data_IF_192884415172
#
_entry.id   IF_192884415172
#
_cell.length_a   1.000
_cell.length_b   1.000
_cell.length_c   1.000
_cell.angle_alpha   90.00
_cell.angle_beta   90.00
_cell.angle_gamma   90.00
#
_symmetry.space_group_name_H-M   'P 1'
#
loop_
_entity.id
_entity.type
_entity.pdbx_description
1 polymer ?
#
# COMPACT_ATOMS: atom_id res chain seq x y z
N UNK A 1 -1.23 -14.98 34.05
CA UNK A 1 -0.50 -13.56 34.09
C UNK A 1 -0.32 -12.65 35.58
N UNK A 2 0.08 -13.06 36.50
CA UNK A 2 0.23 -11.99 37.57
C UNK A 2 1.56 -11.68 37.74
N UNK A 3 2.50 -12.69 37.16
CA UNK A 3 4.10 -12.38 37.42
C UNK A 3 4.51 -11.14 36.83
N UNK A 4 3.93 -10.48 35.54
CA UNK A 4 3.83 -9.65 34.48
C UNK A 4 3.85 -8.80 35.42
N UNK A 5 2.53 -8.34 36.30
CA UNK A 5 2.12 -7.39 37.09
C UNK A 5 2.82 -6.92 38.08
N UNK A 6 3.86 -7.72 38.82
CA UNK A 6 4.31 -7.58 39.99
C UNK A 6 5.90 -7.24 39.38
N UNK A 7 6.38 -7.27 38.06
CA UNK A 7 7.52 -7.36 37.64
C UNK A 7 7.58 -5.64 37.73
N UNK A 8 6.78 -5.14 36.58
CA UNK A 8 6.20 -4.07 35.95
C UNK A 8 6.20 -3.07 37.71
N UNK A 9 5.43 -3.39 38.64
CA UNK A 9 5.36 -2.39 39.94
C UNK A 9 6.54 -2.22 40.44
N UNK A 10 7.06 -3.66 40.12
CA UNK A 10 8.80 -3.27 40.82
C UNK A 10 9.60 -1.86 40.53
N UNK A 11 9.33 -1.95 39.10
CA UNK A 11 10.18 -1.57 37.98
C UNK A 11 9.57 0.17 38.24
N UNK A 12 8.77 0.48 38.47
CA UNK A 12 7.82 1.83 38.95
C UNK A 12 8.35 2.27 39.93
N UNK A 13 8.12 1.13 41.17
CA UNK A 13 9.19 1.33 42.51
C UNK A 13 10.36 1.95 42.34
N UNK A 14 11.08 1.44 41.82
CA UNK A 14 12.45 1.40 41.78
C UNK A 14 12.84 3.13 41.25
N UNK A 15 12.39 3.25 39.75
CA UNK A 15 12.62 4.77 39.09
C UNK A 15 11.98 5.85 40.00
N UNK A 16 10.83 5.46 40.76
CA UNK A 16 9.89 6.52 41.57
C UNK A 16 11.21 7.41 42.59
N UNK A 17 12.19 6.78 43.23
CA UNK A 17 12.65 7.43 43.96
C UNK A 17 14.15 7.96 43.25
N UNK A 18 14.54 7.67 41.71
CA UNK A 18 15.69 7.99 41.11
C UNK A 18 15.27 8.86 39.49
N UNK A 19 14.82 9.89 39.63
CA UNK A 19 14.20 10.49 38.15
C UNK A 19 15.61 10.66 37.11
N UNK A 20 16.62 11.08 37.65
CA UNK A 20 17.65 10.85 36.70
C UNK A 20 18.52 9.38 36.27
N UNK A 21 17.82 8.36 37.06
CA UNK A 21 18.18 7.11 36.55
C UNK A 21 17.45 6.62 35.63
N UNK A 22 16.19 7.48 35.55
CA UNK A 22 15.36 6.70 34.72
C UNK A 22 15.40 7.53 33.11
N UNK A 23 15.89 8.62 33.34
CA UNK A 23 16.22 9.59 32.24
C UNK A 23 17.62 9.12 31.27
N UNK A 24 18.71 8.70 32.34
CA UNK A 24 19.44 7.83 31.81
C UNK A 24 19.55 6.52 30.93
N UNK A 25 18.52 5.91 31.68
CA UNK A 25 17.83 4.53 31.28
C UNK A 25 17.05 4.66 29.86
N UNK A 26 16.22 5.70 29.82
CA UNK A 26 15.72 5.87 28.65
C UNK A 26 16.63 6.72 27.26
N UNK A 27 17.79 7.36 28.00
CA UNK A 27 18.67 7.94 26.37
C UNK A 27 19.09 6.83 25.79
N UNK A 28 19.80 5.82 27.41
CA UNK A 28 20.49 4.82 26.34
C UNK A 28 19.80 3.97 26.31
N UNK A 29 18.81 3.12 26.50
CA UNK A 29 17.59 2.24 26.02
C UNK A 29 17.25 2.22 24.65
N UNK A 30 16.64 3.70 24.55
CA UNK A 30 16.26 4.34 23.36
C UNK A 30 16.45 3.84 22.06
N UNK A 31 18.17 4.95 21.57
CA UNK A 31 18.73 4.49 20.83
C UNK A 31 19.13 3.21 20.50
N UNK A 32 19.18 2.09 21.33
CA UNK A 32 19.65 0.62 21.36
C UNK A 32 17.96 -0.15 20.35
N UNK A 33 17.02 0.00 21.63
CA UNK A 33 16.03 -0.25 20.75
C UNK A 33 15.52 0.51 19.16
N UNK A 34 16.08 1.28 19.10
CA UNK A 34 15.89 1.64 17.18
C UNK A 34 17.13 1.78 17.08
N UNK A 35 18.33 1.62 16.99
CA UNK A 35 19.27 0.47 16.31
C UNK A 35 18.55 -0.93 16.02
N UNK A 36 18.16 -1.75 16.89
CA UNK A 36 17.97 -3.13 16.74
C UNK A 36 16.60 -3.25 15.90
N UNK A 37 15.58 -2.42 16.09
CA UNK A 37 14.27 -2.26 14.90
C UNK A 37 14.91 -1.98 13.90
N UNK A 38 15.98 -0.85 13.88
CA UNK A 38 16.34 -0.91 12.32
C UNK A 38 17.03 -1.85 11.32
N UNK A 39 17.92 -2.49 12.28
CA UNK A 39 18.08 -3.83 11.76
C UNK A 39 17.89 -4.75 11.10
N UNK A 40 16.47 -5.35 12.45
CA UNK A 40 15.83 -6.15 12.06
C UNK A 40 14.40 -5.72 10.94
N UNK A 41 13.97 -4.99 10.70
CA UNK A 41 13.51 -4.00 9.84
C UNK A 41 13.91 -4.04 8.46
N UNK A 42 14.97 -3.96 8.71
CA UNK A 42 16.07 -4.26 7.21
C UNK A 42 15.86 -5.37 6.66
N UNK A 43 16.09 -6.24 7.71
CA UNK A 43 16.45 -7.80 7.49
C UNK A 43 14.97 -8.24 7.05
N UNK A 44 13.54 -8.17 7.57
CA UNK A 44 12.55 -8.17 7.36
C UNK A 44 12.48 -7.59 6.01
N UNK A 45 12.62 -6.39 5.56
CA UNK A 45 12.26 -5.88 3.99
C UNK A 45 13.39 -6.34 3.27
N UNK A 46 14.17 -7.24 3.63
CA UNK A 46 15.16 -7.34 2.33
C UNK A 46 14.36 -9.05 2.16
N UNK A 47 13.99 -9.93 3.39
CA UNK A 47 13.55 -10.83 2.64
C UNK A 47 12.22 -10.42 2.18
N UNK A 48 11.20 -10.07 2.39
CA UNK A 48 10.18 -9.61 1.19
C UNK A 48 10.59 -9.17 0.12
N UNK A 49 11.22 -8.43 -0.36
CA UNK A 49 12.03 -8.20 -1.58
C UNK A 49 12.71 -8.74 -2.50
N UNK A 50 13.00 -10.01 -1.46
CA UNK A 50 13.71 -11.29 -2.64
C UNK A 50 12.61 -12.24 -2.43
N UNK A 51 11.61 -12.32 -1.87
CA UNK A 51 10.44 -13.24 -2.05
C UNK A 51 9.93 -12.76 -3.73
N UNK A 52 9.73 -13.25 -4.74
CA UNK A 52 9.17 -13.63 -6.06
C UNK A 52 7.60 -12.81 -5.72
N UNK A 53 7.73 -11.36 -5.87
CA UNK A 53 6.13 -10.82 -5.94
C UNK A 53 4.85 -11.29 -7.05
N UNK A 54 4.48 -12.49 -6.58
CA UNK A 54 3.49 -13.59 -7.44
C UNK A 54 2.11 -13.07 -6.74
N UNK A 55 2.04 -11.88 -6.80
CA UNK A 55 0.67 -11.17 -6.52
C UNK A 55 -0.44 -11.71 -8.00
N UNK A 56 0.53 -11.88 -9.21
CA UNK A 56 0.10 -12.66 -10.19
C UNK A 56 -0.09 -13.80 -10.61
N UNK A 57 -1.38 -13.83 -10.61
CA UNK A 57 -2.19 -15.45 -11.24
C UNK A 57 -1.84 -15.57 -12.92
N UNK A 58 -1.26 -16.68 -13.42
CA UNK A 58 -0.24 -16.09 -14.70
C UNK A 58 -1.36 -16.09 -16.25
N UNK A 59 -2.40 -17.04 -15.65
CA UNK A 59 -3.68 -17.26 -16.28
C UNK A 59 -4.46 -16.48 -16.49
N UNK A 60 -5.08 -16.11 -15.40
CA UNK A 60 -5.98 -14.91 -15.33
C UNK A 60 -6.20 -13.32 -15.73
N UNK A 61 -4.48 -13.03 -15.25
CA UNK A 61 -4.37 -11.76 -15.27
C UNK A 61 -3.66 -11.97 -16.54
N UNK A 62 -2.93 -12.07 -17.51
CA UNK A 62 -2.79 -12.39 -18.83
C UNK A 62 -3.85 -11.75 -19.60
N UNK A 63 -4.79 -11.99 -19.31
CA UNK A 63 -6.40 -12.40 -20.35
C UNK A 63 -7.29 -11.02 -19.58
N UNK A 64 -6.84 -10.51 -18.62
CA UNK A 64 -6.88 -9.18 -18.10
C UNK A 64 -6.27 -8.13 -18.51
N UNK A 65 -4.90 -8.26 -18.50
CA UNK A 65 -4.20 -7.05 -19.26
C UNK A 65 -3.97 -6.87 -20.66
N UNK A 66 -4.54 -8.02 -21.58
CA UNK A 66 -5.03 -7.91 -22.92
C UNK A 66 -6.01 -7.46 -22.90
N UNK A 67 -7.12 -7.73 -22.23
CA UNK A 67 -8.25 -6.90 -22.45
C UNK A 67 -8.30 -5.16 -22.09
N UNK A 68 -7.42 -4.98 -20.99
CA UNK A 68 -7.38 -3.43 -21.23
C UNK A 68 -6.69 -2.96 -21.98
N UNK A 69 -5.57 -3.57 -22.70
CA UNK A 69 -5.03 -3.06 -23.98
C UNK A 69 -6.18 -2.99 -25.26
N UNK A 70 -6.72 -4.13 -25.22
CA UNK A 70 -7.61 -3.95 -26.76
C UNK A 70 -8.58 -2.92 -26.54
N UNK A 71 -9.21 -2.77 -24.93
CA UNK A 71 -9.79 -1.74 -24.29
C UNK A 71 -9.27 -0.06 -24.72
N UNK A 72 -8.46 0.03 -24.75
CA UNK A 72 -7.33 1.36 -24.67
C UNK A 72 -6.89 1.39 -25.92
N UNK A 73 -6.85 0.77 -26.95
CA UNK A 73 -6.95 0.63 -28.49
C UNK A 73 -7.85 0.89 -29.47
N UNK A 74 -9.03 0.90 -28.18
CA UNK A 74 -10.39 1.43 -28.93
C UNK A 74 -10.60 3.30 -28.58
N UNK A 75 -9.76 3.28 -27.32
CA UNK A 75 -9.63 4.75 -27.32
C UNK A 75 -8.98 6.02 -28.45
N UNK A 76 -8.98 7.26 -27.84
CA UNK A 76 -8.80 8.57 -29.19
C UNK A 76 -7.09 8.58 -28.69
N UNK A 77 -6.37 8.82 -29.73
CA UNK A 77 -5.16 8.08 -29.98
C UNK A 77 -4.53 9.00 -28.69
N UNK A 78 -4.95 10.76 -28.91
CA UNK A 78 -4.02 11.24 -27.50
C UNK A 78 -4.11 10.62 -26.36
N UNK A 79 -5.18 9.74 -25.75
CA UNK A 79 -4.93 9.08 -24.77
C UNK A 79 -4.23 8.51 -24.76
N UNK A 80 -3.93 7.75 -25.41
CA UNK A 80 -3.10 6.36 -25.53
C UNK A 80 -1.62 6.99 -25.47
N UNK A 81 -1.49 7.87 -26.14
CA UNK A 81 -0.56 8.71 -26.24
C UNK A 81 -0.08 9.20 -24.34
N UNK A 82 -1.28 9.81 -23.71
CA UNK A 82 -0.81 10.21 -22.83
C UNK A 82 -0.60 9.45 -21.76
N UNK A 83 -1.30 8.12 -21.75
CA UNK A 83 -1.17 7.10 -20.97
C UNK A 83 0.29 6.33 -20.80
N UNK A 84 0.81 5.98 -22.03
CA UNK A 84 2.15 5.69 -22.43
C UNK A 84 3.05 6.74 -21.74
N UNK A 85 3.13 8.09 -22.11
CA UNK A 85 3.85 8.78 -21.56
C UNK A 85 3.78 8.88 -20.08
N UNK A 86 2.45 8.99 -19.07
CA UNK A 86 2.23 9.00 -18.28
C UNK A 86 3.14 8.11 -17.27
N UNK A 87 3.80 6.58 -17.91
CA UNK A 87 4.46 5.71 -17.43
C UNK A 87 5.90 5.90 -17.51
N UNK A 88 6.29 6.72 -17.70
CA UNK A 88 7.64 6.92 -17.62
C UNK A 88 8.01 8.59 -16.75
N UNK A 89 9.33 8.42 -16.16
CA UNK A 89 9.65 9.62 -15.66
C UNK A 89 11.13 9.46 -15.68
N UNK A 90 11.32 11.16 -15.94
CA UNK A 90 12.55 11.77 -16.44
C UNK A 90 12.61 12.41 -17.47
N UNK A 91 13.56 12.48 -18.36
CA UNK A 91 14.02 13.50 -19.61
C UNK A 91 14.46 13.04 -20.61
N UNK A 92 13.71 12.79 -21.86
CA UNK A 92 14.00 12.72 -22.87
C UNK A 92 12.96 12.05 -23.65
N UNK A 93 13.41 11.31 -25.28
CA UNK A 93 12.18 10.95 -25.65
C UNK A 93 12.07 9.68 -25.43
N UNK A 94 10.31 9.46 -25.45
CA UNK A 94 9.94 7.57 -25.57
C UNK A 94 11.00 7.12 -26.97
N UNK A 95 11.19 6.42 -27.02
CA UNK A 95 11.97 5.51 -27.34
C UNK A 95 11.00 4.00 -27.97
N UNK A 96 11.05 3.50 -28.64
CA UNK A 96 10.36 1.81 -29.04
C UNK A 96 10.85 1.01 -27.77
N UNK A 97 11.94 0.95 -27.56
CA UNK A 97 12.76 -0.15 -26.60
C UNK A 97 11.82 0.26 -24.86
N UNK A 98 11.79 1.42 -24.72
CA UNK A 98 11.27 2.09 -23.50
C UNK A 98 9.92 1.46 -23.26
N UNK A 99 8.93 1.62 -24.72
CA UNK A 99 7.54 1.14 -24.27
C UNK A 99 7.14 -0.52 -24.63
N UNK A 100 8.45 -1.20 -25.09
CA UNK A 100 8.67 -2.49 -25.14
C UNK A 100 8.87 -3.14 -23.32
N UNK A 101 9.49 -2.52 -22.79
CA UNK A 101 10.04 -2.84 -21.51
C UNK A 101 8.96 -2.60 -20.49
N UNK A 102 7.78 -1.28 -20.77
CA UNK A 102 6.24 -1.19 -20.35
C UNK A 102 5.39 -2.54 -20.67
N UNK A 103 5.02 -2.70 -22.01
CA UNK A 103 4.23 -3.71 -22.55
C UNK A 103 4.83 -5.00 -21.77
N UNK A 104 6.10 -5.30 -21.92
CA UNK A 104 6.70 -6.27 -21.35
C UNK A 104 6.59 -6.94 -20.25
N UNK A 105 6.69 -5.58 -18.86
CA UNK A 105 6.08 -5.45 -17.12
C UNK A 105 5.01 -5.86 -17.51
N UNK A 106 3.69 -4.89 -18.18
CA UNK A 106 2.38 -4.82 -17.65
C UNK A 106 1.04 -6.90 -18.55
N UNK A 107 2.30 -7.49 -18.97
CA UNK A 107 2.01 -9.04 -19.30
C UNK A 107 2.91 -9.52 -18.48
N UNK A 108 3.42 -9.48 -18.31
CA UNK A 108 4.61 -10.69 -17.72
C UNK A 108 5.09 -10.38 -16.63
N UNK A 109 4.92 -8.75 -16.06
CA UNK A 109 5.72 -8.83 -14.79
C UNK A 109 7.16 -9.18 -14.81
N UNK A 110 7.45 -9.20 -15.98
CA UNK A 110 9.44 -9.55 -16.38
C UNK A 110 9.70 -8.42 -17.24
N UNK A 111 11.31 -8.70 -17.46
CA UNK A 111 12.40 -8.09 -18.04
C UNK A 111 12.20 -8.44 -19.43
N UNK A 112 11.96 -8.01 -20.99
CA UNK A 112 12.12 -8.15 -21.90
C UNK A 112 13.14 -9.19 -22.25
N UNK A 113 14.23 -9.36 -21.52
CA UNK A 113 15.12 -10.26 -21.74
C UNK A 113 15.04 -11.30 -21.13
N UNK A 114 14.24 -11.66 -20.19
CA UNK A 114 13.76 -13.26 -19.74
C UNK A 114 12.38 -13.25 -20.44
N UNK A 115 12.04 -12.82 -20.90
CA UNK A 115 10.83 -13.74 -21.98
C UNK A 115 11.11 -14.40 -23.10
N UNK A 116 10.40 -15.64 -23.50
CA UNK A 116 10.44 -16.54 -24.46
C UNK A 116 10.38 -15.75 -25.78
N UNK A 117 10.55 -16.81 -27.11
CA UNK A 117 10.38 -16.10 -28.47
C UNK A 117 9.00 -15.92 -28.78
N UNK A 118 7.72 -16.34 -28.40
CA UNK A 118 6.26 -16.48 -28.27
C UNK A 118 5.72 -14.89 -27.62
N UNK A 119 6.32 -15.10 -26.30
CA UNK A 119 6.26 -13.66 -25.57
C UNK A 119 6.73 -12.58 -26.01
N UNK A 120 7.48 -12.45 -26.28
CA UNK A 120 8.55 -10.80 -27.25
C UNK A 120 7.75 -11.12 -28.71
N UNK A 121 7.06 -11.66 -28.87
CA UNK A 121 6.39 -11.63 -30.53
C UNK A 121 4.87 -11.33 -30.10
N UNK A 122 4.32 -11.38 -29.03
CA UNK A 122 2.97 -10.65 -28.20
C UNK A 122 2.99 -9.42 -27.90
N UNK A 123 4.49 -8.93 -27.39
CA UNK A 123 5.31 -7.56 -26.75
C UNK A 123 4.90 -7.06 -27.80
N UNK A 124 5.51 -7.76 -29.23
CA UNK A 124 6.17 -6.60 -30.65
C UNK A 124 4.47 -6.37 -31.19
N UNK A 125 3.53 -7.60 -31.35
CA UNK A 125 2.33 -6.87 -32.07
C UNK A 125 1.60 -5.86 -31.05
N UNK A 126 1.48 -6.15 -30.04
CA UNK A 126 0.82 -4.91 -29.19
C UNK A 126 1.38 -3.71 -29.19
N UNK A 127 2.52 -3.39 -29.27
CA UNK A 127 3.54 -2.45 -29.47
C UNK A 127 3.02 -1.97 -31.07
N UNK A 128 3.19 -2.34 -31.83
CA UNK A 128 2.67 -2.03 -33.23
C UNK A 128 1.22 -1.72 -33.64
N UNK A 129 0.66 -2.40 -32.50
CA UNK A 129 -1.24 -1.78 -32.42
C UNK A 129 -1.32 -0.93 -31.98
N UNK A 130 -0.39 -0.33 -30.38
CA UNK A 130 -0.39 0.89 -30.31
C UNK A 130 0.61 2.05 -30.95
N UNK A 131 1.24 1.89 -31.72
CA UNK A 131 2.21 2.90 -32.96
C UNK A 131 1.05 2.75 -34.10
N UNK A 132 0.28 1.66 -34.53
CA UNK A 132 -0.73 2.08 -35.44
C UNK A 132 -2.00 3.16 -35.26
N UNK A 133 -2.09 2.84 -33.43
CA UNK A 133 -3.17 4.18 -33.31
C UNK A 133 -3.50 5.42 -32.61
N UNK A 134 -2.07 5.71 -32.44
CA UNK A 134 -1.00 6.58 -32.04
C UNK A 134 -0.47 7.61 -33.47
N UNK A 135 -0.72 6.53 -34.26
CA UNK A 135 -0.21 7.29 -36.03
C UNK A 135 0.98 7.50 -36.16
N UNK A 136 1.88 7.46 -35.22
CA UNK A 136 3.19 7.18 -34.89
C UNK A 136 3.96 6.25 -34.43
N UNK A 137 5.39 6.36 -35.16
CA UNK A 137 5.84 5.24 -34.58
C UNK A 137 6.99 6.05 -33.68
N UNK A 138 7.93 4.86 -32.71
CA UNK A 138 8.76 5.42 -31.74
C UNK A 138 9.76 5.63 -32.46
N UNK A 139 10.90 6.28 -32.10
CA UNK A 139 12.47 6.12 -32.50
C UNK A 139 12.75 4.87 -32.34
N UNK A 140 13.76 4.60 -32.76
CA UNK A 140 14.39 3.05 -32.37
C UNK A 140 15.49 3.20 -31.30
N UNK A 141 15.71 2.20 -30.87
CA UNK A 141 16.31 2.17 -29.87
C UNK A 141 15.67 2.38 -28.25
N UNK A 142 16.54 2.91 -27.05
CA UNK A 142 16.18 2.91 -25.71
C UNK A 142 16.63 4.25 -25.35
N UNK A 143 15.80 5.04 -24.52
CA UNK A 143 16.36 6.39 -24.07
C UNK A 143 16.82 6.23 -22.74
N UNK A 144 18.07 6.04 -22.06
CA UNK A 144 18.81 6.24 -21.02
C UNK A 144 18.40 7.04 -20.04
N UNK A 145 17.76 8.53 -20.30
CA UNK A 145 17.17 9.47 -19.39
C UNK A 145 15.77 9.21 -19.34
N UNK A 146 15.02 8.17 -19.96
CA UNK A 146 13.65 7.69 -18.81
C UNK A 146 13.97 6.75 -18.39
N UNK A 147 13.16 6.42 -17.45
CA UNK A 147 12.67 5.36 -16.32
C UNK A 147 11.48 4.98 -16.42
N UNK A 148 11.08 3.86 -17.12
CA UNK A 148 9.61 2.85 -17.06
C UNK A 148 9.31 2.98 -15.52
N UNK A 149 8.25 3.10 -14.84
CA UNK A 149 7.51 3.26 -13.68
C UNK A 149 6.94 1.55 -13.64
N UNK A 150 7.85 0.36 -13.26
CA UNK A 150 7.44 -0.54 -12.70
C UNK A 150 7.55 -1.29 -11.57
N UNK A 151 6.64 -0.80 -10.96
CA UNK A 151 6.12 -1.07 -9.57
C UNK A 151 6.52 -2.27 -8.98
N UNK A 152 6.41 -3.23 -9.52
CA UNK A 152 6.93 -4.76 -9.10
C UNK A 152 8.10 -5.11 -9.62
N UNK A 153 8.44 -4.65 -10.37
CA UNK A 153 10.20 -5.10 -10.68
C UNK A 153 11.42 -3.82 -10.28
N UNK A 154 10.98 -2.93 -9.81
CA UNK A 154 11.87 -1.79 -9.70
C UNK A 154 12.29 -2.30 -7.73
N UNK A 155 13.27 -1.96 -7.52
CA UNK A 155 13.68 -1.94 -5.99
C UNK A 155 12.16 -0.67 -5.29
N UNK A 156 11.94 -1.42 -4.45
CA UNK A 156 11.54 -0.12 -3.56
C UNK A 156 12.34 0.18 -2.82
N UNK A 157 12.59 2.12 -2.76
CA UNK A 157 13.80 2.39 -1.61
C UNK A 157 12.86 2.37 -0.49
N UNK A 158 13.04 1.63 0.35
CA UNK A 158 12.09 1.63 1.51
C UNK A 158 12.41 2.41 2.73
N UNK A 159 12.01 4.18 2.33
CA UNK A 159 12.47 4.98 3.58
C UNK A 159 12.28 4.48 5.41
N UNK A 160 13.65 4.31 5.85
CA UNK A 160 13.17 4.01 7.01
C UNK A 160 12.37 4.49 8.03
N UNK A 161 11.56 4.50 8.55
CA UNK A 161 10.85 4.87 10.06
C UNK A 161 10.90 4.56 11.19
N UNK A 162 11.45 5.85 11.69
CA UNK A 162 12.00 5.53 13.19
C UNK A 162 11.08 4.89 14.30
N UNK A 163 11.36 3.96 15.27
CA UNK A 163 10.49 3.42 16.23
C UNK A 163 9.65 4.41 16.64
N UNK A 164 10.03 5.46 17.09
CA UNK A 164 9.21 6.51 17.82
C UNK A 164 8.21 7.06 16.92
N UNK A 165 8.41 6.96 15.67
CA UNK A 165 7.02 7.42 14.73
C UNK A 165 6.04 6.32 15.00
N UNK A 166 6.25 4.90 15.31
CA UNK A 166 5.02 4.39 15.37
C UNK A 166 4.69 4.23 16.51
N UNK A 167 5.51 4.32 17.84
CA UNK A 167 4.92 5.00 18.85
C UNK A 167 4.44 5.88 19.17
N UNK A 168 4.78 6.72 18.37
CA UNK A 168 3.94 8.12 18.18
C UNK A 168 2.45 8.02 17.52
N UNK A 169 2.36 7.23 16.18
CA UNK A 169 1.29 6.74 15.78
C UNK A 169 0.22 5.90 16.99
N UNK A 170 0.75 4.88 17.38
CA UNK A 170 0.08 4.04 18.35
C UNK A 170 -0.67 4.86 19.41
N UNK A 171 0.17 5.77 20.02
CA UNK A 171 0.07 7.09 21.06
C UNK A 171 -1.31 7.53 20.44
N UNK A 172 -1.04 8.63 18.89
CA UNK A 172 -2.06 8.98 19.20
C UNK A 172 -3.27 8.61 18.74
N UNK A 173 -3.30 6.90 18.28
CA UNK A 173 -5.17 6.41 18.19
C UNK A 173 -5.45 6.11 19.32
N UNK A 174 -4.38 5.78 20.62
CA UNK A 174 -5.01 5.42 21.89
C UNK A 174 -5.61 6.86 22.51
N UNK A 175 -4.66 8.06 21.96
CA UNK A 175 -5.26 9.18 22.87
C UNK A 175 -6.71 9.54 22.44
N UNK A 176 -7.11 9.23 20.63
CA UNK A 176 -8.27 9.67 19.76
C UNK A 176 -9.25 8.71 20.50
N UNK A 177 -8.78 7.72 20.93
CA UNK A 177 -9.95 6.41 21.32
C UNK A 177 -10.49 6.39 22.83
N UNK A 178 -9.64 7.59 23.30
CA UNK A 178 -10.18 7.95 24.80
C UNK A 178 -10.95 9.48 24.86
N UNK A 179 -10.52 10.26 23.64
CA UNK A 179 -11.41 11.56 23.69
C UNK A 179 -12.62 11.14 22.55
N UNK A 180 -12.43 10.01 22.01
CA UNK A 180 -13.88 9.25 21.45
C UNK A 180 -14.95 9.00 22.22
N UNK A 181 -14.17 8.04 23.12
CA UNK A 181 -15.22 7.14 24.04
C UNK A 181 -15.43 8.26 25.37
N UNK A 182 -14.58 9.51 25.78
CA UNK A 182 -15.28 10.69 26.67
C UNK A 182 -16.37 10.89 25.89
N UNK A 183 -16.28 11.13 24.60
CA UNK A 183 -17.28 12.05 23.92
C UNK A 183 -18.75 10.81 23.55
N UNK A 184 -18.80 9.64 24.32
CA UNK A 184 -19.87 8.44 24.12
C UNK A 184 -19.80 7.94 22.78
N UNK A 185 -18.48 7.85 21.82
CA UNK A 185 -18.99 7.00 21.18
C UNK A 185 -17.96 5.65 21.46
N UNK A 186 -18.92 4.59 20.60
CA UNK A 186 -18.68 2.88 20.63
C UNK A 186 -17.79 2.52 19.87
N UNK A 187 -16.32 1.67 19.92
CA UNK A 187 -15.76 0.99 18.88
C UNK A 187 -16.80 0.02 18.45
N UNK A 188 -17.03 -0.43 17.26
CA UNK A 188 -17.59 -1.08 16.46
C UNK A 188 -16.56 -1.60 15.67
N UNK A 189 -16.73 -3.44 15.25
CA UNK A 189 -16.11 -3.97 14.72
C UNK A 189 -17.27 -4.64 13.63
N UNK A 190 -17.00 -4.61 12.10
CA UNK A 190 -17.41 -4.72 11.00
C UNK A 190 -17.01 -5.30 10.19
N UNK A 191 -16.86 -6.83 9.87
CA UNK A 191 -15.85 -7.42 8.69
C UNK A 191 -14.48 -7.02 8.65
N UNK A 192 -14.26 -7.30 9.63
CA UNK A 192 -12.80 -6.70 10.10
C UNK A 192 -12.15 -5.15 9.69
N UNK A 193 -13.37 -4.56 9.53
CA UNK A 193 -13.46 -3.08 9.60
C UNK A 193 -13.39 -2.39 11.40
N UNK A 194 -12.70 -1.74 11.83
CA UNK A 194 -12.75 -1.27 12.94
C UNK A 194 -13.15 0.35 12.59
N UNK A 195 -14.02 1.06 13.68
CA UNK A 195 -14.81 2.39 13.11
C UNK A 195 -15.63 2.60 14.97
N UNK A 196 -15.17 4.20 14.52
CA UNK A 196 -15.75 4.76 16.15
C UNK A 196 -17.46 5.12 15.44
N UNK A 197 -18.76 4.70 16.01
CA UNK A 197 -19.79 5.10 16.11
C UNK A 197 -20.64 5.85 17.18
N UNK A 198 -21.69 6.68 17.05
CA UNK A 198 -21.95 7.20 18.19
C UNK A 198 -23.58 6.31 17.99
N UNK A 199 -23.55 5.93 19.42
CA UNK A 199 -24.82 5.07 19.28
C UNK A 199 -25.80 5.81 19.53
N UNK A 200 -27.61 5.65 18.37
CA UNK A 200 -28.51 6.72 18.35
C UNK A 200 -28.75 6.89 19.97
N UNK A 201 -28.81 7.67 20.69
CA UNK A 201 -29.93 8.03 21.45
C UNK A 201 -30.96 7.46 21.51
N UNK A 202 -31.42 6.45 21.43
CA UNK A 202 -32.27 5.83 22.32
C UNK A 202 -33.59 6.94 22.71
N UNK A 203 -34.66 7.12 21.99
CA UNK A 203 -35.22 8.61 22.95
C UNK A 203 -36.15 7.37 24.22
N UNK A 204 -35.52 7.82 25.65
CA UNK A 204 -36.14 7.36 26.45
C UNK A 204 -37.85 8.03 26.57
N UNK A 205 -38.67 7.31 25.40
CA UNK A 205 -39.69 7.98 25.83
C UNK A 205 -40.93 7.69 25.24
N UNK A 206 -41.05 6.71 25.58
CA UNK A 206 -42.50 5.66 24.96
C UNK A 206 -42.68 4.02 24.57
N UNK A 207 -43.06 3.86 25.83
CA UNK A 207 -43.90 2.68 26.24
C UNK A 207 -45.35 3.01 25.45
N UNK A 208 -45.53 1.97 24.41
CA UNK A 208 -46.45 0.91 24.09
C UNK A 208 -46.66 0.84 22.86
N UNK A 209 -46.64 -0.45 22.57
CA UNK A 209 -47.58 -1.79 21.87
C UNK A 209 -47.69 -1.03 20.51
N UNK A 210 -46.93 -2.14 19.47
CA UNK A 210 -47.51 -2.76 18.62
C UNK A 210 -47.03 -3.46 17.55
N UNK A 211 -46.84 -4.99 17.11
CA UNK A 211 -46.79 -5.76 16.30
C UNK A 211 -45.95 -5.26 15.05
N UNK A 212 -45.10 -6.19 14.31
CA UNK A 212 -45.13 -6.85 12.90
C UNK A 212 -43.81 -5.99 12.45
N UNK A 213 -43.44 -6.79 11.06
CA UNK A 213 -41.89 -6.54 10.87
C UNK A 213 -41.82 -5.86 9.91
N UNK A 214 -40.41 -4.51 10.18
CA UNK A 214 -40.06 -4.30 9.02
C UNK A 214 -38.56 -3.93 9.03
N UNK A 215 -37.79 -4.42 8.07
CA UNK A 215 -36.45 -4.39 8.16
C UNK A 215 -36.27 -2.57 8.43
N UNK A 216 -34.88 -2.44 9.43
CA UNK A 216 -34.57 -1.23 9.21
C UNK A 216 -33.33 -1.58 8.15
N UNK A 217 -33.44 -0.53 7.11
CA UNK A 217 -32.36 -0.32 6.03
C UNK A 217 -31.17 0.56 6.81
N UNK A 218 -29.71 0.22 6.71
CA UNK A 218 -28.71 1.03 7.50
C UNK A 218 -28.73 2.48 6.31
N UNK A 219 -29.20 3.42 7.22
CA UNK A 219 -28.76 5.08 6.09
C UNK A 219 -27.58 5.17 5.96
N UNK A 220 -27.04 4.84 5.04
CA UNK A 220 -25.87 5.30 4.26
C UNK A 220 -25.86 6.79 3.73
N UNK A 221 -25.42 7.89 4.69
CA UNK A 221 -24.84 9.15 4.13
C UNK A 221 -23.76 9.15 3.44
N UNK A 222 -24.07 9.31 2.01
CA UNK A 222 -22.54 9.85 1.20
C UNK A 222 -22.32 10.53 1.62
#
# INVERSE_FOLDING_TARGET
MRCTADVMRSIVAFFKGRPFLAVISYILLFPLAEILFALQLRHYLKELSAGPHRTRDHETDLHDVLRFWQLLSTSEPERIQSLVEGWFLGEGDIRRGNVTDLIAWTLYDERVESLNSEQKQLVEDLLHEVEGRIGKRFPAGKSEGLTCMRHTLDGLDVVYKPLGFYLFLIGAQWFAALVLRSCSFELLECDGLSYFSRPPRLQRGGSTRTSDGAAAEPLVIM
#
